data_IF_850218110762
#
_entry.id   IF_850218110762
#
_cell.length_a   1.000
_cell.length_b   1.000
_cell.length_c   1.000
_cell.angle_alpha   90.00
_cell.angle_beta   90.00
_cell.angle_gamma   90.00
#
_symmetry.space_group_name_H-M   'P 1'
#
loop_
_entity.id
_entity.type
_entity.pdbx_description
1 polymer ?
#
# COMPACT_ATOMS: atom_id res chain seq x y z
N UNK A 1 -37.21 -21.13 16.94
CA UNK A 1 -36.88 -19.94 16.31
C UNK A 1 -36.55 -20.59 14.44
N UNK A 2 -37.71 -19.51 13.72
CA UNK A 2 -38.01 -19.93 12.49
C UNK A 2 -37.20 -19.17 11.37
N UNK A 3 -36.58 -20.50 10.76
CA UNK A 3 -35.35 -20.08 9.47
C UNK A 3 -36.35 -19.11 8.82
N UNK A 4 -36.29 -18.36 7.95
CA UNK A 4 -36.82 -17.38 6.65
C UNK A 4 -36.04 -17.87 5.49
N UNK A 5 -36.28 -18.75 4.81
CA UNK A 5 -35.98 -19.35 3.79
C UNK A 5 -36.47 -17.89 2.35
N UNK A 6 -34.76 -17.75 2.00
CA UNK A 6 -34.85 -16.30 1.44
C UNK A 6 -35.19 -16.72 0.20
N UNK A 7 -35.96 -16.59 -0.92
CA UNK A 7 -36.30 -17.10 -1.87
C UNK A 7 -34.48 -16.21 -2.84
N UNK A 8 -33.93 -17.15 -4.05
CA UNK A 8 -32.88 -17.17 -4.81
C UNK A 8 -33.48 -16.66 -5.78
N UNK A 9 -33.70 -15.27 -6.14
CA UNK A 9 -34.11 -14.87 -7.66
C UNK A 9 -32.92 -14.92 -8.83
N UNK A 10 -32.97 -16.34 -9.40
CA UNK A 10 -31.66 -16.54 -10.16
C UNK A 10 -32.81 -15.79 -11.62
N UNK A 11 -31.72 -13.89 -11.41
CA UNK A 11 -32.09 -13.33 -12.82
C UNK A 11 -30.62 -14.27 -13.74
N UNK A 12 -31.68 -14.51 -14.42
CA UNK A 12 -31.52 -15.58 -15.87
C UNK A 12 -31.10 -13.88 -16.03
N UNK A 13 -30.32 -13.07 -16.61
CA UNK A 13 -30.02 -12.03 -17.87
C UNK A 13 -29.85 -12.81 -19.19
N UNK A 14 -31.10 -12.47 -19.84
CA UNK A 14 -31.01 -13.14 -21.01
C UNK A 14 -29.68 -12.21 -22.15
N UNK A 15 -29.27 -13.11 -21.93
CA UNK A 15 -28.24 -12.76 -22.65
C UNK A 15 -28.31 -12.62 -24.29
N UNK A 16 -28.35 -11.75 -25.25
CA UNK A 16 -28.50 -11.54 -26.52
C UNK A 16 -27.37 -11.89 -26.96
N UNK A 17 -28.22 -13.10 -27.91
CA UNK A 17 -27.12 -14.06 -28.96
C UNK A 17 -25.81 -13.20 -29.94
N UNK A 18 -27.04 -12.53 -30.55
CA UNK A 18 -26.24 -11.22 -31.08
C UNK A 18 -24.67 -10.66 -30.65
N UNK A 19 -24.70 -10.24 -29.41
CA UNK A 19 -24.17 -9.57 -29.19
C UNK A 19 -22.40 -10.15 -28.20
N UNK A 20 -22.74 -11.64 -28.48
CA UNK A 20 -21.52 -12.34 -27.84
C UNK A 20 -21.05 -12.72 -29.44
N UNK A 21 -21.15 -12.67 -30.58
CA UNK A 21 -21.27 -13.04 -31.69
C UNK A 21 -20.19 -11.88 -32.38
N UNK A 22 -20.37 -10.53 -31.98
CA UNK A 22 -20.02 -9.39 -32.39
C UNK A 22 -18.21 -9.40 -31.84
N UNK A 23 -18.52 -9.65 -30.32
CA UNK A 23 -17.33 -9.82 -29.25
C UNK A 23 -16.66 -10.93 -29.64
N UNK A 24 -16.74 -12.04 -30.18
CA UNK A 24 -15.80 -13.24 -30.36
C UNK A 24 -15.12 -13.10 -31.97
N UNK A 25 -16.19 -12.40 -33.08
CA UNK A 25 -15.63 -11.65 -33.73
C UNK A 25 -14.53 -10.71 -33.69
N UNK A 26 -14.59 -9.58 -32.92
CA UNK A 26 -13.36 -8.47 -32.15
C UNK A 26 -12.10 -9.37 -31.48
N UNK A 27 -12.48 -10.24 -30.67
CA UNK A 27 -11.46 -10.71 -29.88
C UNK A 27 -10.48 -11.87 -31.54
N UNK A 28 -11.22 -12.48 -32.22
CA UNK A 28 -10.83 -13.12 -32.46
C UNK A 28 -9.66 -12.22 -33.98
N UNK A 29 -9.80 -11.35 -33.98
CA UNK A 29 -9.29 -10.38 -35.12
C UNK A 29 -7.85 -9.61 -33.86
N UNK A 30 -7.89 -10.03 -32.93
CA UNK A 30 -6.89 -9.52 -31.88
C UNK A 30 -5.63 -9.85 -32.08
N UNK A 31 -4.45 -9.18 -32.18
CA UNK A 31 -2.99 -9.91 -32.51
C UNK A 31 -2.67 -11.06 -31.46
N UNK A 32 -3.09 -9.87 -29.97
CA UNK A 32 -2.65 -10.01 -28.94
C UNK A 32 -3.08 -12.09 -28.41
N UNK A 33 -4.49 -12.03 -29.13
CA UNK A 33 -5.15 -13.17 -28.69
C UNK A 33 -4.75 -14.19 -29.46
N UNK A 34 -4.42 -13.74 -30.32
CA UNK A 34 -3.26 -14.61 -31.21
C UNK A 34 -2.23 -15.40 -31.02
N UNK A 35 -1.07 -14.76 -29.88
CA UNK A 35 0.24 -14.81 -29.41
C UNK A 35 0.01 -15.99 -28.73
N UNK A 36 1.34 -17.17 -28.87
CA UNK A 36 0.97 -17.96 -27.70
C UNK A 36 1.15 -17.82 -26.25
N UNK A 37 0.77 -18.83 -25.38
CA UNK A 37 0.33 -18.03 -23.84
C UNK A 37 1.51 -17.49 -23.41
N UNK A 38 2.90 -18.13 -23.60
CA UNK A 38 4.27 -17.93 -23.11
C UNK A 38 4.67 -15.96 -23.16
N UNK A 39 4.47 -15.11 -24.73
CA UNK A 39 4.43 -14.43 -25.14
C UNK A 39 3.52 -13.25 -24.69
N UNK A 40 2.37 -13.85 -24.28
CA UNK A 40 1.15 -12.96 -23.45
C UNK A 40 1.46 -12.89 -21.96
N UNK A 41 1.71 -13.90 -21.70
CA UNK A 41 2.45 -13.74 -19.67
C UNK A 41 3.64 -12.61 -19.87
N UNK A 42 4.70 -12.82 -20.89
CA UNK A 42 5.69 -11.84 -20.65
C UNK A 42 5.36 -10.06 -21.09
N UNK A 43 4.16 -10.18 -21.89
CA UNK A 43 3.28 -8.99 -22.09
C UNK A 43 2.90 -8.45 -20.51
N UNK A 44 2.02 -9.48 -20.30
CA UNK A 44 1.50 -8.97 -19.05
C UNK A 44 2.35 -8.74 -17.65
N UNK A 45 3.47 -9.37 -17.52
CA UNK A 45 4.39 -9.32 -16.69
C UNK A 45 5.21 -7.57 -17.16
N UNK A 46 5.41 -7.65 -18.42
CA UNK A 46 6.25 -6.16 -18.69
C UNK A 46 5.27 -4.65 -18.47
N UNK A 47 3.94 -5.34 -18.44
CA UNK A 47 2.93 -3.94 -18.29
C UNK A 47 2.31 -3.51 -17.20
N UNK A 48 2.65 -4.84 -16.55
CA UNK A 48 1.77 -4.59 -15.11
C UNK A 48 2.36 -5.63 -13.97
N UNK A 49 3.59 -6.10 -13.88
CA UNK A 49 4.53 -6.78 -13.36
C UNK A 49 5.57 -6.28 -12.74
N UNK A 50 6.09 -6.59 -11.64
CA UNK A 50 7.49 -5.61 -11.28
C UNK A 50 7.61 -4.31 -10.52
N UNK A 51 6.50 -4.12 -10.73
CA UNK A 51 6.33 -2.59 -9.92
C UNK A 51 6.41 -2.72 -8.14
N UNK A 52 7.12 -1.42 -7.79
CA UNK A 52 6.60 -1.33 -6.37
C UNK A 52 5.12 -0.48 -6.69
N UNK A 53 3.88 -0.61 -5.71
CA UNK A 53 2.80 0.14 -6.04
C UNK A 53 2.49 0.68 -4.54
N UNK A 54 2.55 2.21 -4.86
CA UNK A 54 1.99 2.56 -3.66
C UNK A 54 0.54 2.90 -3.65
N UNK A 55 -0.02 2.02 -2.34
CA UNK A 55 -1.71 1.68 -2.11
C UNK A 55 -1.73 3.90 -1.47
N UNK A 56 -3.08 4.17 -1.66
CA UNK A 56 -3.29 5.47 -1.15
C UNK A 56 -4.70 5.09 -0.96
N UNK A 57 -5.58 5.50 0.37
CA UNK A 57 -6.88 5.68 0.71
C UNK A 57 -7.34 6.84 -0.35
N UNK A 58 -8.05 6.99 -1.20
CA UNK A 58 -8.84 7.98 -1.44
C UNK A 58 -10.03 8.57 -0.11
N UNK A 59 -9.54 9.75 0.70
CA UNK A 59 -10.74 10.14 0.98
C UNK A 59 -12.09 10.18 0.78
N UNK A 60 -13.53 9.76 1.49
CA UNK A 60 -14.84 9.91 1.72
C UNK A 60 -15.16 11.05 0.34
N UNK A 61 -15.79 10.87 -0.82
CA UNK A 61 -16.18 12.11 -1.39
C UNK A 61 -16.92 13.28 -1.07
N UNK A 62 -17.54 12.91 0.48
CA UNK A 62 -18.60 13.76 0.93
C UNK A 62 -18.20 15.33 1.64
N UNK A 63 -16.76 15.32 1.00
CA UNK A 63 -16.18 16.71 1.48
C UNK A 63 -16.31 17.15 0.02
N UNK A 64 -16.81 17.62 -1.02
CA UNK A 64 -16.97 18.19 -1.85
C UNK A 64 -18.01 19.08 -1.32
N UNK A 65 -17.87 20.55 -1.07
CA UNK A 65 -18.44 21.44 -0.16
C UNK A 65 -19.65 21.98 -1.24
N UNK A 66 -20.86 21.23 -1.14
CA UNK A 66 -22.01 21.74 -1.41
C UNK A 66 -22.23 22.67 -0.10
N UNK A 67 -21.99 23.68 -0.61
CA UNK A 67 -23.02 24.69 -0.84
C UNK A 67 -24.78 24.30 0.02
N UNK A 68 -25.05 24.45 1.08
CA UNK A 68 -26.06 24.98 1.85
C UNK A 68 -27.52 24.56 0.57
N UNK A 69 -28.05 23.24 1.49
CA UNK A 69 -29.56 23.29 1.14
C UNK A 69 -30.16 22.43 -0.44
N UNK A 70 -30.18 21.42 0.34
CA UNK A 70 -31.50 20.38 0.44
C UNK A 70 -31.87 19.20 1.00
N UNK A 71 -32.99 19.23 1.77
CA UNK A 71 -33.44 18.07 2.56
C UNK A 71 -33.80 16.94 2.07
N UNK A 72 -33.03 16.06 1.52
CA UNK A 72 -33.15 14.54 0.89
C UNK A 72 -32.87 13.37 1.62
N UNK A 73 -33.38 12.88 1.97
CA UNK A 73 -33.24 11.46 2.62
C UNK A 73 -32.33 10.54 2.02
N UNK A 74 -31.11 10.73 2.16
CA UNK A 74 -30.00 9.65 1.72
C UNK A 74 -29.90 8.58 1.93
N UNK A 75 -30.26 7.30 1.55
CA UNK A 75 -29.81 5.97 1.90
C UNK A 75 -27.96 5.87 2.00
N UNK A 76 -27.98 6.08 3.15
CA UNK A 76 -26.27 5.90 3.29
C UNK A 76 -26.03 4.33 2.35
N UNK A 77 -25.48 4.52 0.91
CA UNK A 77 -24.64 4.05 0.22
C UNK A 77 -23.44 4.06 0.90
N UNK A 78 -23.41 2.37 1.36
CA UNK A 78 -22.31 2.45 2.12
C UNK A 78 -20.49 2.36 1.60
N UNK A 79 -20.25 3.66 1.53
CA UNK A 79 -18.97 4.15 1.00
C UNK A 79 -18.09 3.02 0.79
N UNK A 80 -18.22 2.76 -0.53
CA UNK A 80 -17.37 1.84 -1.09
C UNK A 80 -15.73 2.48 -0.88
N UNK A 81 -14.86 2.05 -0.69
CA UNK A 81 -13.58 2.26 -0.11
C UNK A 81 -12.73 2.72 -1.44
N UNK A 82 -12.17 3.24 -1.90
CA UNK A 82 -11.97 3.94 -2.98
C UNK A 82 -10.00 4.20 -3.10
N UNK A 83 -8.94 2.89 -3.49
CA UNK A 83 -7.54 2.90 -3.68
C UNK A 83 -7.19 3.66 -5.00
N UNK A 84 -6.26 4.21 -5.13
CA UNK A 84 -5.43 4.73 -5.74
C UNK A 84 -4.01 3.95 -5.82
N UNK A 85 -3.76 3.30 -7.22
CA UNK A 85 -2.62 2.37 -7.22
C UNK A 85 -1.60 3.69 -8.28
N UNK A 86 -0.45 3.88 -7.49
CA UNK A 86 0.56 4.78 -7.51
C UNK A 86 1.77 3.88 -8.21
N UNK A 87 2.43 3.64 -9.15
CA UNK A 87 3.65 3.06 -9.82
C UNK A 87 4.87 4.17 -8.92
N UNK A 88 5.50 3.75 -7.96
CA UNK A 88 6.57 4.07 -7.67
C UNK A 88 7.79 4.90 -8.76
N UNK A 89 8.61 5.87 -8.60
CA UNK A 89 9.29 6.48 -10.01
C UNK A 89 10.67 6.98 -9.47
N UNK A 90 11.08 6.06 -8.00
CA UNK A 90 12.18 6.23 -7.45
C UNK A 90 13.23 5.72 -9.10
N UNK A 91 14.09 6.50 -9.23
CA UNK A 91 15.02 5.46 -10.22
C UNK A 91 16.07 4.54 -9.33
N UNK A 92 15.81 4.65 -7.72
CA UNK A 92 16.89 3.09 -6.95
C UNK A 92 15.76 2.46 -6.64
N UNK A 93 15.62 0.76 -6.97
CA UNK A 93 15.40 0.13 -6.04
C UNK A 93 15.29 -0.07 -4.48
N UNK A 94 14.11 -0.87 -4.24
CA UNK A 94 14.54 -1.18 -2.93
C UNK A 94 15.38 -1.94 -2.57
N UNK A 95 15.82 -2.86 -3.26
CA UNK A 95 17.03 -3.83 -3.16
C UNK A 95 18.17 -3.14 -3.39
N UNK A 96 18.29 -1.96 -3.92
CA UNK A 96 19.64 -1.07 -4.25
C UNK A 96 19.66 -0.08 -3.22
N UNK A 97 18.66 0.53 -2.20
CA UNK A 97 18.46 1.14 -1.68
C UNK A 97 18.99 0.60 -0.27
N UNK A 98 18.58 -0.74 -0.20
CA UNK A 98 19.07 -1.58 1.00
C UNK A 98 20.27 -2.07 0.59
N UNK A 99 20.88 -2.00 -0.25
CA UNK A 99 22.27 -2.34 -0.52
C UNK A 99 23.49 -1.01 -0.50
N UNK A 100 22.85 0.04 -0.87
CA UNK A 100 23.38 1.12 -0.42
C UNK A 100 23.04 1.72 1.01
N UNK A 101 22.41 0.98 1.51
CA UNK A 101 22.24 1.27 3.24
C UNK A 101 23.46 0.68 3.95
N UNK A 102 23.40 -0.80 3.71
CA UNK A 102 24.32 -1.83 4.54
C UNK A 102 25.72 -1.45 3.94
N UNK A 103 26.44 -0.85 2.76
CA UNK A 103 27.32 -0.85 2.33
C UNK A 103 28.18 0.97 3.55
N UNK A 104 29.06 0.37 4.35
CA UNK A 104 29.53 1.67 5.09
C UNK A 104 30.53 2.14 4.73
N UNK A 105 30.97 1.88 3.52
CA UNK A 105 31.85 2.71 2.96
C UNK A 105 31.17 3.72 1.94
N UNK A 106 29.97 3.62 1.48
CA UNK A 106 29.18 4.70 0.27
C UNK A 106 28.42 5.50 1.46
N UNK A 107 28.44 4.89 2.77
CA UNK A 107 27.71 5.85 4.18
C UNK A 107 28.33 7.40 3.93
N UNK A 108 29.13 8.19 2.68
CA UNK A 108 29.86 9.26 2.50
C UNK A 108 29.04 10.34 1.35
N UNK A 109 28.06 9.32 0.92
CA UNK A 109 27.30 9.78 -0.19
C UNK A 109 25.88 9.39 0.41
N UNK A 110 25.17 10.24 0.31
CA UNK A 110 23.33 10.29 0.75
C UNK A 110 22.73 9.91 -0.42
N UNK A 111 22.78 8.59 0.64
CA UNK A 111 21.98 7.46 0.30
C UNK A 111 20.55 8.46 0.89
N UNK A 112 19.58 9.26 -0.47
CA UNK A 112 18.28 10.30 -0.25
C UNK A 112 17.19 9.41 0.91
N UNK A 113 17.24 9.87 2.27
CA UNK A 113 16.31 9.29 3.18
C UNK A 113 15.28 8.82 2.55
N UNK A 114 14.43 7.76 2.72
CA UNK A 114 13.35 7.03 2.37
C UNK A 114 12.41 8.19 1.50
N UNK A 115 11.86 9.11 2.68
CA UNK A 115 11.22 9.90 2.27
C UNK A 115 11.87 11.18 0.89
N UNK A 116 12.72 11.30 0.89
CA UNK A 116 13.48 11.76 -0.78
C UNK A 116 13.60 10.83 -2.08
N UNK A 117 13.66 9.76 -1.47
CA UNK A 117 13.52 9.00 -2.62
C UNK A 117 11.94 8.38 -3.39
N UNK A 118 11.24 8.75 -2.52
CA UNK A 118 9.48 8.83 -2.79
C UNK A 118 8.94 10.14 -2.63
N UNK A 119 9.46 10.82 -2.74
CA UNK A 119 9.20 12.24 -2.74
C UNK A 119 8.49 12.73 -3.99
N UNK A 120 8.78 12.16 -4.96
CA UNK A 120 8.15 12.62 -5.84
C UNK A 120 7.03 11.38 -6.27
N UNK A 121 6.68 10.31 -5.69
CA UNK A 121 5.71 9.30 -5.34
C UNK A 121 4.43 9.67 -3.96
N UNK A 122 4.66 9.90 -3.27
CA UNK A 122 4.31 10.67 -2.14
C UNK A 122 3.28 11.63 -2.27
N UNK A 123 1.89 11.35 -2.83
CA UNK A 123 0.73 11.73 -3.00
C UNK A 123 0.82 12.33 -2.04
N UNK A 124 1.08 13.76 -2.05
CA UNK A 124 0.55 14.61 -0.52
C UNK A 124 -1.20 14.14 -0.68
N UNK A 125 -1.25 14.48 0.64
CA UNK A 125 -3.29 14.55 0.86
C UNK A 125 -3.54 15.62 0.53
N UNK A 126 -2.72 16.56 0.11
CA UNK A 126 -3.12 18.06 -0.82
C UNK A 126 -3.38 17.78 -1.92
N UNK A 127 -2.36 16.77 -2.71
CA UNK A 127 -2.46 16.29 -4.27
C UNK A 127 -3.40 15.70 -4.84
N UNK A 128 -4.27 15.12 -3.48
CA UNK A 128 -5.78 14.32 -3.73
C UNK A 128 -6.75 15.54 -3.83
N UNK A 129 -6.69 16.49 -3.26
CA UNK A 129 -7.83 17.14 -3.00
C UNK A 129 -7.76 18.64 -4.20
N UNK A 130 -6.19 18.71 -4.30
CA UNK A 130 -5.79 19.77 -5.85
C UNK A 130 -4.75 19.27 -6.78
N UNK A 131 -5.39 18.65 -7.40
CA UNK A 131 -4.73 17.66 -8.42
C UNK A 131 -3.88 19.20 -9.49
N UNK A 132 -2.37 19.29 -9.31
CA UNK A 132 -1.93 20.54 -10.27
C UNK A 132 -1.85 20.24 -11.92
N UNK A 133 -2.61 21.08 -12.56
CA UNK A 133 -2.35 21.13 -13.79
C UNK A 133 -0.69 20.69 -14.63
N UNK A 134 0.06 20.76 -13.54
CA UNK A 134 1.39 19.98 -14.12
C UNK A 134 1.34 18.29 -13.67
N UNK A 135 0.33 17.46 -13.39
CA UNK A 135 0.51 16.46 -13.18
C UNK A 135 0.65 15.47 -14.43
N UNK A 136 1.92 16.07 -15.25
CA UNK A 136 2.50 15.16 -15.69
C UNK A 136 2.71 13.91 -15.05
N UNK A 137 1.69 12.95 -14.93
CA UNK A 137 2.06 11.57 -15.51
C UNK A 137 2.37 10.47 -14.15
N UNK A 138 1.25 11.13 -12.84
CA UNK A 138 1.07 10.17 -12.02
C UNK A 138 0.66 8.81 -12.72
N UNK A 139 1.83 8.03 -13.05
CA UNK A 139 1.21 6.48 -13.17
C UNK A 139 0.58 6.27 -12.12
N UNK A 140 -0.66 6.14 -12.49
CA UNK A 140 -1.55 4.89 -11.79
C UNK A 140 -1.31 3.52 -12.95
N UNK A 141 -1.80 2.42 -11.75
CA UNK A 141 -1.61 1.56 -12.52
C UNK A 141 -2.83 1.33 -13.00
N UNK A 142 -3.25 0.99 -14.34
CA UNK A 142 -4.71 1.31 -15.07
C UNK A 142 -4.63 -0.67 -15.39
N UNK A 143 -5.71 -1.06 -15.06
CA UNK A 143 -6.33 -2.06 -14.79
C UNK A 143 -7.19 -2.43 -16.15
N UNK A 144 -7.53 -1.37 -16.60
CA UNK A 144 -8.67 -1.31 -17.67
C UNK A 144 -8.20 -2.11 -18.79
N UNK A 145 -6.95 -2.54 -19.36
CA UNK A 145 -7.03 -3.53 -20.16
C UNK A 145 -7.12 -4.93 -19.99
N UNK A 146 -6.83 -4.84 -18.65
CA UNK A 146 -7.49 -6.20 -17.98
C UNK A 146 -9.01 -6.81 -18.03
N UNK A 147 -9.81 -5.71 -18.35
CA UNK A 147 -11.01 -5.59 -18.21
C UNK A 147 -11.73 -5.18 -19.80
N UNK A 148 -11.04 -5.53 -20.56
CA UNK A 148 -11.07 -5.30 -21.88
C UNK A 148 -12.27 -6.50 -22.87
N UNK A 149 -11.35 -8.21 -22.09
CA UNK A 149 -12.15 -9.26 -22.35
C UNK A 149 -12.01 -10.38 -21.52
N UNK A 150 -12.74 -11.31 -21.43
CA UNK A 150 -12.50 -12.38 -20.03
C UNK A 150 -11.43 -13.03 -20.51
N UNK A 151 -11.14 -13.08 -21.53
CA UNK A 151 -9.67 -14.19 -21.84
C UNK A 151 -8.67 -13.82 -21.17
N UNK A 152 -8.52 -12.00 -21.69
CA UNK A 152 -7.03 -11.18 -21.02
C UNK A 152 -7.37 -11.35 -19.37
N UNK A 153 -8.26 -10.70 -19.18
CA UNK A 153 -8.68 -11.14 -17.45
C UNK A 153 -8.07 -12.28 -16.92
N UNK A 154 -8.37 -13.42 -17.19
CA UNK A 154 -8.57 -14.76 -16.55
C UNK A 154 -6.84 -15.13 -17.13
N UNK A 155 -6.51 -14.97 -17.94
CA UNK A 155 -4.73 -14.95 -18.06
C UNK A 155 -4.19 -14.07 -17.28
N UNK A 156 -4.20 -12.73 -17.23
CA UNK A 156 -3.52 -11.49 -16.61
C UNK A 156 -4.06 -11.35 -15.61
N UNK A 157 -5.20 -11.47 -14.92
CA UNK A 157 -5.60 -10.70 -13.62
C UNK A 157 -4.53 -11.04 -12.73
N UNK A 158 -4.28 -12.19 -12.53
CA UNK A 158 -2.94 -12.45 -11.31
C UNK A 158 -1.36 -11.69 -10.94
N UNK A 159 -1.10 -11.39 -12.17
CA UNK A 159 0.05 -10.79 -12.61
C UNK A 159 0.25 -9.52 -11.87
N UNK A 160 -0.57 -8.83 -11.30
CA UNK A 160 -0.11 -7.25 -10.86
C UNK A 160 -0.62 -7.70 -9.38
N UNK A 161 -0.66 -8.79 -8.83
CA UNK A 161 -1.01 -9.38 -7.41
C UNK A 161 0.33 -9.97 -7.19
N UNK A 162 0.80 -11.06 -8.34
CA UNK A 162 1.94 -11.43 -7.91
C UNK A 162 3.24 -10.99 -7.94
N UNK A 163 4.04 -10.34 -8.58
CA UNK A 163 4.18 -9.77 -9.36
C UNK A 163 4.79 -8.52 -8.64
N UNK A 164 3.92 -7.46 -8.13
CA UNK A 164 4.40 -6.42 -7.75
C UNK A 164 4.63 -6.41 -6.22
N UNK A 165 5.18 -5.40 -5.58
CA UNK A 165 5.62 -4.91 -4.39
C UNK A 165 4.34 -3.95 -4.08
N UNK A 166 3.38 -4.34 -2.75
CA UNK A 166 2.44 -3.23 -2.54
C UNK A 166 2.95 -2.39 -1.71
N UNK A 167 3.03 -1.04 -1.54
CA UNK A 167 3.60 -0.50 -0.51
C UNK A 167 2.43 0.27 0.29
N UNK A 168 2.19 0.69 1.58
CA UNK A 168 1.51 0.99 2.40
C UNK A 168 1.80 2.06 3.53
N UNK A 169 1.40 3.41 4.07
CA UNK A 169 2.15 3.70 4.74
C UNK A 169 1.28 4.44 5.81
N UNK A 170 0.40 3.72 5.75
CA UNK A 170 -1.40 4.56 6.61
C UNK A 170 -1.44 3.55 6.93
N UNK A 171 -2.06 2.47 8.64
CA UNK A 171 -2.88 1.46 8.48
C UNK A 171 -4.21 1.17 8.27
N UNK A 172 -4.59 2.14 8.80
CA UNK A 172 -5.73 1.86 8.01
C UNK A 172 -6.09 1.68 6.13
N UNK A 173 -5.21 2.19 5.18
CA UNK A 173 -5.05 2.00 4.22
C UNK A 173 -4.61 0.41 4.05
N UNK A 174 -3.69 -0.10 4.52
CA UNK A 174 -3.39 -1.51 4.49
C UNK A 174 -4.43 -2.27 5.16
N UNK A 175 -5.27 -2.10 6.10
CA UNK A 175 -6.63 -2.85 6.83
C UNK A 175 -7.10 -2.54 5.39
N UNK A 176 -8.00 -1.78 5.03
CA UNK A 176 -8.62 -1.26 3.95
C UNK A 176 -8.26 -2.22 2.50
N UNK A 177 -7.03 -2.10 2.29
CA UNK A 177 -6.91 -2.88 1.03
C UNK A 177 -6.86 -4.55 1.15
N UNK A 178 -6.43 -4.84 2.35
CA UNK A 178 -6.56 -6.34 2.69
C UNK A 178 -8.26 -6.65 3.03
N UNK A 179 -9.07 -5.63 3.54
CA UNK A 179 -10.40 -6.18 3.27
C UNK A 179 -11.04 -6.14 1.98
N UNK A 180 -10.57 -5.20 0.83
CA UNK A 180 -10.87 -4.99 -0.45
C UNK A 180 -10.40 -6.23 -0.99
N UNK A 181 -9.02 -6.84 -0.97
CA UNK A 181 -9.13 -7.91 -1.89
C UNK A 181 -9.98 -8.86 -1.44
N UNK A 182 -10.31 -9.35 0.01
CA UNK A 182 -11.02 -10.53 0.26
C UNK A 182 -12.43 -9.92 0.00
N UNK A 183 -13.04 -8.84 -0.22
CA UNK A 183 -14.25 -8.80 -1.16
C UNK A 183 -14.45 -9.02 -2.49
N UNK A 184 -13.03 -9.37 -3.16
CA UNK A 184 -12.81 -9.37 -4.75
C UNK A 184 -12.66 -10.88 -5.00
N UNK A 185 -12.27 -10.93 -5.72
CA UNK A 185 -11.82 -12.57 -6.46
C UNK A 185 -10.89 -12.83 -5.08
N UNK A 186 -11.06 -14.21 -4.48
CA UNK A 186 -10.99 -14.91 -3.48
C UNK A 186 -8.88 -15.30 -4.31
N UNK A 187 -9.18 -15.26 -5.33
CA UNK A 187 -7.62 -15.35 -6.05
C UNK A 187 -6.72 -14.43 -5.71
N UNK A 188 -7.09 -13.10 -5.73
CA UNK A 188 -6.35 -12.14 -6.05
C UNK A 188 -5.60 -11.69 -4.70
N UNK A 189 -6.45 -12.14 -3.27
CA UNK A 189 -5.56 -12.58 -1.90
C UNK A 189 -4.59 -13.51 -2.40
N UNK A 190 -4.99 -14.74 -2.74
CA UNK A 190 -3.73 -15.58 -2.68
C UNK A 190 -2.43 -15.60 -3.59
N UNK A 191 -3.08 -14.12 -4.45
CA UNK A 191 -1.84 -13.78 -5.46
C UNK A 191 -0.80 -13.12 -4.54
N UNK A 192 -1.09 -11.97 -4.18
CA UNK A 192 0.22 -10.78 -3.05
C UNK A 192 1.15 -11.72 -2.50
N UNK A 193 2.04 -11.69 -3.03
CA UNK A 193 3.31 -12.23 -2.59
C UNK A 193 4.52 -11.08 -1.73
N UNK A 194 4.36 -9.70 -2.29
CA UNK A 194 4.66 -8.95 -1.43
C UNK A 194 4.72 -7.85 -1.09
N UNK A 195 4.74 -7.32 0.12
CA UNK A 195 4.58 -6.15 1.04
C UNK A 195 5.23 -5.46 1.15
N UNK A 196 5.14 -4.04 1.09
CA UNK A 196 6.10 -2.96 1.98
C UNK A 196 5.61 -2.61 2.54
N UNK A 197 5.88 -1.86 3.83
CA UNK A 197 5.47 -1.26 4.82
C UNK A 197 6.07 0.18 5.74
N UNK A 198 5.78 0.87 5.19
CA UNK A 198 6.45 2.43 5.75
C UNK A 198 5.61 2.73 7.03
N UNK A 199 6.48 2.24 8.05
CA UNK A 199 5.73 2.75 9.44
C UNK A 199 6.42 3.83 10.12
N UNK A 200 5.23 5.07 9.98
CA UNK A 200 6.09 6.28 11.09
C UNK A 200 5.55 6.29 12.18
N UNK A 201 6.46 5.95 13.21
CA UNK A 201 6.09 6.36 14.70
C UNK A 201 6.17 7.56 15.33
N UNK A 202 5.04 8.17 15.31
CA UNK A 202 4.79 9.28 16.45
C UNK A 202 4.56 8.61 17.96
N UNK A 203 5.08 9.89 18.74
CA UNK A 203 4.88 9.36 20.06
C UNK A 203 3.98 9.37 21.03
N UNK A 204 2.79 10.11 20.35
CA UNK A 204 1.94 10.53 21.13
C UNK A 204 1.25 9.69 20.51
N UNK A 205 0.66 8.89 19.69
CA UNK A 205 -0.80 8.22 19.08
C UNK A 205 -0.71 6.15 19.29
N UNK A 206 -1.02 6.01 20.33
CA UNK A 206 -1.70 5.00 20.09
C UNK A 206 -1.68 3.63 19.13
N UNK A 207 -0.45 3.21 18.99
CA UNK A 207 -0.28 2.08 17.62
C UNK A 207 -0.65 0.84 17.52
N UNK A 208 -2.34 0.95 18.30
CA UNK A 208 -3.01 -0.40 18.01
C UNK A 208 -3.88 -0.02 16.50
N UNK A 209 -3.81 0.24 15.66
CA UNK A 209 -4.02 0.61 14.19
C UNK A 209 -3.04 -0.40 13.48
N UNK A 210 -1.73 -0.46 13.40
CA UNK A 210 -0.77 -1.02 12.77
C UNK A 210 -0.96 -2.33 13.05
N UNK A 211 -1.16 -3.01 14.36
CA UNK A 211 -1.42 -3.87 15.01
C UNK A 211 -2.88 -4.78 14.43
N UNK A 212 -3.46 -3.95 14.13
CA UNK A 212 -5.07 -4.20 13.60
C UNK A 212 -5.02 -4.49 12.07
N UNK A 213 -4.06 -3.72 11.59
CA UNK A 213 -4.07 -3.75 9.96
C UNK A 213 -2.97 -5.31 9.31
N UNK A 214 -1.91 -5.77 10.59
CA UNK A 214 -1.11 -6.30 10.12
C UNK A 214 -1.61 -7.56 10.88
N UNK A 215 -2.59 -8.07 11.56
CA UNK A 215 -3.32 -8.88 12.24
C UNK A 215 -4.36 -9.31 10.90
N UNK A 216 -4.87 -8.43 10.00
CA UNK A 216 -5.49 -8.75 8.94
C UNK A 216 -4.66 -8.99 7.74
N UNK A 217 -3.71 -8.85 7.60
CA UNK A 217 -2.73 -9.06 6.91
C UNK A 217 -2.77 -11.10 7.12
N UNK A 218 -2.08 -11.07 8.40
CA UNK A 218 -1.73 -12.23 8.74
C UNK A 218 -3.00 -13.63 8.42
N UNK A 219 -4.30 -12.99 8.39
CA UNK A 219 -6.07 -13.49 8.40
C UNK A 219 -5.92 -13.56 6.95
N UNK A 220 -5.87 -13.25 6.13
CA UNK A 220 -6.10 -12.91 4.38
C UNK A 220 -4.78 -13.05 3.69
N UNK A 221 -3.80 -12.60 3.69
CA UNK A 221 -2.71 -13.09 2.52
C UNK A 221 -1.94 -14.25 2.98
N UNK A 222 -2.49 -15.15 2.65
CA UNK A 222 -1.83 -16.73 2.98
C UNK A 222 -0.58 -16.86 2.38
N UNK A 223 -0.62 -16.17 1.10
CA UNK A 223 0.32 -16.34 0.20
C UNK A 223 1.56 -15.41 0.02
N UNK A 224 1.57 -14.27 1.12
CA UNK A 224 2.51 -13.79 1.43
C UNK A 224 4.10 -13.97 1.59
N UNK A 225 5.00 -14.11 1.11
CA UNK A 225 6.27 -14.65 1.04
C UNK A 225 7.74 -13.34 1.29
N UNK A 226 7.40 -12.28 0.63
CA UNK A 226 8.14 -10.86 1.16
C UNK A 226 7.45 -9.69 1.79
N UNK A 227 8.34 -9.32 3.02
CA UNK A 227 7.64 -8.37 4.24
C UNK A 227 8.90 -7.44 3.99
N UNK A 228 8.72 -5.94 3.82
CA UNK A 228 9.76 -5.19 4.20
C UNK A 228 9.04 -3.93 4.94
N UNK A 229 9.96 -3.56 6.02
CA UNK A 229 9.31 -2.71 7.24
C UNK A 229 10.58 -1.75 7.04
N UNK A 230 10.11 -0.74 7.07
CA UNK A 230 10.61 0.49 7.31
C UNK A 230 9.63 1.40 8.65
N UNK A 231 10.42 1.06 9.65
CA UNK A 231 10.14 2.34 10.73
C UNK A 231 10.80 3.28 11.18
N UNK A 232 10.17 4.50 10.93
CA UNK A 232 10.50 6.17 10.98
C UNK A 232 10.08 6.24 12.53
N UNK A 233 10.84 6.16 13.75
CA UNK A 233 10.81 6.79 14.75
C UNK A 233 11.16 8.39 14.62
N UNK A 234 10.60 9.07 14.56
CA UNK A 234 10.04 10.43 14.26
C UNK A 234 9.66 10.83 16.13
N UNK A 235 10.63 11.05 16.96
CA UNK A 235 10.74 12.09 17.84
C UNK A 235 10.00 13.39 17.84
N UNK A 236 8.69 13.37 18.09
CA UNK A 236 8.92 15.05 18.60
C UNK A 236 9.61 15.52 19.10
N UNK A 237 9.65 16.54 18.32
CA UNK A 237 11.40 17.03 18.62
C UNK A 237 11.44 17.57 20.36
N UNK A 238 12.34 16.69 20.95
CA UNK A 238 12.64 17.00 22.61
C UNK A 238 12.93 18.47 23.56
N UNK A 239 12.96 19.15 21.82
CA UNK A 239 12.28 20.79 22.11
C UNK A 239 11.08 20.98 22.47
N UNK A 240 10.38 20.36 22.93
CA UNK A 240 8.82 20.39 23.32
C UNK A 240 8.93 19.98 24.69
N UNK A 241 9.14 18.74 24.85
CA UNK A 241 8.74 17.81 25.82
C UNK A 241 9.89 17.98 26.84
N UNK A 242 10.10 18.75 27.69
CA UNK A 242 11.51 18.81 28.98
C UNK A 242 11.74 17.44 29.26
N UNK A 243 12.70 16.89 29.97
CA UNK A 243 12.83 15.77 30.72
C UNK A 243 12.37 15.44 31.65
N UNK A 244 11.72 16.37 32.08
CA UNK A 244 10.41 15.55 33.32
C UNK A 244 9.32 14.68 32.41
N UNK A 245 9.23 15.19 31.44
CA UNK A 245 7.61 14.74 30.41
C UNK A 245 8.62 13.12 30.15
N UNK A 246 9.53 13.72 29.46
CA UNK A 246 10.41 12.34 29.15
C UNK A 246 10.49 11.16 30.03
N UNK A 247 11.17 11.96 31.56
CA UNK A 247 10.97 10.62 32.72
C UNK A 247 9.33 10.50 33.24
N UNK A 248 8.34 11.08 32.99
CA UNK A 248 7.05 10.61 33.36
C UNK A 248 6.47 9.76 32.31
N UNK A 249 6.69 9.80 30.61
CA UNK A 249 6.43 8.90 29.96
C UNK A 249 7.34 7.50 29.76
N UNK A 250 8.46 7.81 30.33
CA UNK A 250 9.15 6.15 30.62
C UNK A 250 8.29 5.81 31.99
N UNK A 251 8.02 6.48 32.72
CA UNK A 251 7.80 5.81 34.01
C UNK A 251 6.27 5.24 33.92
N UNK A 252 5.44 6.41 33.03
CA UNK A 252 3.93 5.54 32.18
C UNK A 252 3.90 4.44 31.68
N UNK A 253 5.34 4.04 31.34
CA UNK A 253 5.17 2.41 30.60
C UNK A 253 4.44 2.95 28.97
N UNK A 254 4.62 4.11 28.45
CA UNK A 254 4.66 4.20 27.08
C UNK A 254 4.98 3.27 26.04
N UNK A 255 3.85 2.61 25.44
CA UNK A 255 4.67 1.52 24.25
C UNK A 255 5.42 1.97 23.61
N UNK A 256 6.55 1.34 24.56
CA UNK A 256 7.99 1.28 24.26
C UNK A 256 8.49 1.06 22.74
N UNK A 257 9.78 0.76 22.33
CA UNK A 257 10.10 0.46 20.88
C UNK A 257 9.69 -1.02 20.74
N UNK A 258 9.66 -1.92 22.28
CA UNK A 258 9.12 -2.95 22.14
C UNK A 258 7.92 -3.13 21.38
N UNK A 259 6.74 -2.67 21.71
CA UNK A 259 5.25 -2.82 21.19
C UNK A 259 5.76 -3.22 20.05
N UNK A 260 5.68 -2.05 19.06
CA UNK A 260 5.93 -1.95 17.90
C UNK A 260 6.64 -2.83 17.25
N UNK A 261 7.51 -3.29 17.54
CA UNK A 261 8.43 -5.04 17.55
C UNK A 261 7.76 -5.82 17.05
N UNK A 262 7.07 -5.65 18.65
CA UNK A 262 5.53 -6.80 18.76
C UNK A 262 4.97 -7.00 17.53
N UNK A 263 4.05 -5.74 17.28
CA UNK A 263 3.22 -6.40 16.40
C UNK A 263 3.76 -6.76 15.20
N UNK A 264 4.80 -5.83 14.51
CA UNK A 264 5.79 -6.65 13.50
C UNK A 264 5.97 -8.20 13.52
N UNK A 265 6.51 -8.35 14.59
CA UNK A 265 6.76 -9.93 15.49
C UNK A 265 5.48 -10.85 14.95
N UNK A 266 4.19 -10.24 14.74
CA UNK A 266 3.25 -10.82 14.41
C UNK A 266 2.78 -11.47 12.95
N UNK A 267 4.02 -10.89 12.30
CA UNK A 267 3.96 -11.44 10.88
C UNK A 267 4.43 -13.18 10.80
N UNK A 268 5.36 -13.32 11.56
CA UNK A 268 6.29 -14.86 12.09
C UNK A 268 4.83 -15.72 11.45
N UNK A 269 3.63 -15.58 12.20
CA UNK A 269 2.98 -16.24 11.79
C UNK A 269 2.38 -16.80 10.47
N UNK A 270 2.68 -15.95 9.37
CA UNK A 270 2.62 -15.95 7.86
C UNK A 270 3.87 -16.94 7.46
N UNK A 271 3.60 -17.82 6.22
CA UNK A 271 4.94 -18.63 5.28
C UNK A 271 5.99 -17.13 4.92
N UNK A 272 6.51 -16.52 5.34
CA UNK A 272 7.37 -15.58 5.04
C UNK A 272 8.40 -16.08 4.44
N UNK A 273 9.47 -16.08 3.49
CA UNK A 273 10.63 -16.86 2.78
C UNK A 273 11.60 -15.26 3.19
N UNK A 274 11.28 -14.33 3.19
CA UNK A 274 12.07 -13.04 3.43
C UNK A 274 11.67 -12.00 4.16
N UNK A 275 11.83 -11.16 5.30
CA UNK A 275 11.59 -10.38 6.05
C UNK A 275 12.40 -9.56 6.55
N UNK A 276 12.74 -8.20 5.91
CA UNK A 276 13.38 -7.42 6.37
C UNK A 276 12.77 -6.24 7.18
N UNK A 277 13.76 -5.51 8.12
CA UNK A 277 13.45 -4.64 8.70
C UNK A 277 14.69 -3.34 9.14
N UNK A 278 13.83 -1.80 8.62
CA UNK A 278 14.91 -1.01 8.81
C UNK A 278 14.58 0.09 9.55
N UNK A 279 15.17 0.05 11.04
CA UNK A 279 15.04 1.01 11.57
C UNK A 279 15.53 2.42 11.33
N UNK A 280 14.73 3.59 10.93
CA UNK A 280 15.49 4.59 11.94
C UNK A 280 15.24 5.75 12.47
N UNK A 281 15.87 6.96 13.52
CA UNK A 281 15.79 7.20 14.24
C UNK A 281 16.42 9.08 13.43
N UNK A 282 15.69 9.40 12.79
CA UNK A 282 15.88 10.76 12.10
C UNK A 282 15.90 11.96 12.95
N UNK A 283 15.57 11.83 14.32
CA UNK A 283 15.86 12.59 15.30
C UNK A 283 16.93 12.85 15.98
N UNK A 284 18.25 11.79 15.99
CA UNK A 284 19.04 12.26 16.26
C UNK A 284 20.16 12.56 15.09
N UNK A 285 20.03 12.49 13.88
CA UNK A 285 21.15 12.76 13.26
C UNK A 285 21.11 14.42 12.26
N UNK A 286 19.75 14.84 12.94
CA UNK A 286 19.43 16.33 13.21
C UNK A 286 19.87 17.06 14.09
N UNK A 287 19.89 16.52 15.19
CA UNK A 287 20.39 17.06 16.68
C UNK A 287 21.83 16.64 16.32
N UNK A 288 22.45 15.69 15.70
CA UNK A 288 24.00 15.82 15.63
C UNK A 288 24.51 16.44 15.00
N UNK A 289 23.92 17.22 13.59
CA UNK A 289 24.61 18.13 12.65
C UNK A 289 23.86 19.47 13.38
N UNK A 290 22.94 19.83 14.07
CA UNK A 290 22.55 20.98 14.70
C UNK A 290 23.53 21.24 16.02
N UNK A 291 24.12 20.17 16.59
CA UNK A 291 24.63 20.32 17.69
C UNK A 291 26.25 19.05 17.75
N UNK A 292 26.86 19.54 16.96
CA UNK A 292 28.30 18.96 16.75
C UNK A 292 28.78 18.25 18.12
N UNK A 293 28.93 17.10 18.38
CA UNK A 293 29.52 16.89 19.96
C UNK A 293 30.73 17.42 19.95
N UNK A 294 31.00 18.99 20.84
CA UNK A 294 31.80 18.77 21.17
C UNK A 294 33.16 17.67 21.43
N UNK A 295 34.29 17.42 21.26
CA UNK A 295 35.45 16.39 21.50
C UNK A 295 35.16 16.71 23.28
N UNK A 296 35.01 14.76 23.51
CA UNK A 296 35.23 14.42 24.68
C UNK A 296 36.77 14.42 25.05
N UNK A 297 37.72 15.25 25.49
CA UNK A 297 38.98 14.54 26.07
C UNK A 297 38.87 13.91 26.60
N UNK A 298 39.49 12.70 26.75
CA UNK A 298 39.40 11.54 28.20
C UNK A 298 40.07 11.75 29.48
#
# INVERSE_FOLDING_TARGET
>A
MKLRSGAHVDRVLDINPTATSAIAQHNASSPLLKLPLEVKNLIYELAFGGNLIHIVQSPPSSFSSSSSGSDSNSDSDEGTTKFKNTICRSTVSEEEAQENFDDESTHKWYVPANEDRHKCCRLQKSDILFPSTDTETLRVLSLSPLRCCRQIYNEGHHVPYSTNTFSCADPKTLEGFVVSLAQGSHENNLAVRSLFLEMVYKQCMYNTSWRKAIVACTKQLKMLQHVSISIDWRKWSSILLGPEYRAELEKKGLPGKGDAISDVLTLRKLPLKTATMVISDRGTEELRQAYPASPWTE
#
